data_IF_042769629026
#
_entry.id   IF_042769629026
#
_cell.length_a   1.000
_cell.length_b   1.000
_cell.length_c   1.000
_cell.angle_alpha   90.00
_cell.angle_beta   90.00
_cell.angle_gamma   90.00
#
_symmetry.space_group_name_H-M   'P 1'
#
loop_
_entity.id
_entity.type
_entity.pdbx_description
1 polymer ?
#
# COMPACT_ATOMS: atom_id res chain seq x y z
N UNK A 1 5.58 -46.62 -21.37
CA UNK A 1 6.09 -46.26 -20.55
C UNK A 1 6.14 -44.67 -21.08
N UNK A 2 6.33 -43.71 -20.49
CA UNK A 2 6.04 -42.26 -20.68
C UNK A 2 7.21 -41.79 -20.89
N UNK A 3 7.51 -41.43 -21.88
CA UNK A 3 9.14 -41.06 -22.52
C UNK A 3 9.53 -39.61 -21.20
N UNK A 4 10.69 -39.30 -20.94
CA UNK A 4 11.52 -38.47 -20.52
C UNK A 4 10.98 -37.28 -20.61
N UNK A 5 10.00 -37.23 -21.85
CA UNK A 5 9.82 -35.83 -22.52
C UNK A 5 8.48 -35.36 -21.88
N UNK A 6 7.61 -36.39 -21.71
CA UNK A 6 6.48 -36.42 -21.31
C UNK A 6 6.61 -35.83 -19.68
N UNK A 7 7.43 -36.51 -18.62
CA UNK A 7 7.80 -36.05 -17.40
C UNK A 7 7.99 -34.73 -17.03
N UNK A 8 9.14 -34.22 -17.95
CA UNK A 8 9.94 -32.96 -18.01
C UNK A 8 8.35 -32.29 -18.37
N UNK A 9 7.63 -32.05 -18.91
CA UNK A 9 6.46 -31.32 -18.93
C UNK A 9 5.26 -31.36 -18.19
N UNK A 10 5.34 -32.07 -17.56
CA UNK A 10 4.44 -32.42 -16.37
C UNK A 10 5.21 -31.61 -14.97
N UNK A 11 6.52 -31.53 -15.24
CA UNK A 11 7.35 -30.92 -14.22
C UNK A 11 7.15 -29.30 -13.81
N UNK A 12 7.08 -28.93 -15.62
CA UNK A 12 7.12 -27.42 -15.66
C UNK A 12 5.69 -26.88 -15.79
N UNK A 13 4.67 -27.38 -15.82
CA UNK A 13 3.46 -27.21 -15.96
C UNK A 13 2.89 -26.25 -15.27
N UNK A 14 3.22 -25.35 -15.68
CA UNK A 14 2.29 -23.39 -14.91
C UNK A 14 0.80 -23.37 -15.41
N UNK A 15 -0.07 -22.55 -14.25
CA UNK A 15 -1.36 -22.06 -14.97
C UNK A 15 -1.44 -20.44 -14.34
N UNK A 16 -1.95 -19.58 -15.29
CA UNK A 16 -2.49 -18.14 -15.33
C UNK A 16 -3.92 -18.34 -14.61
N UNK A 17 -4.36 -16.92 -14.25
CA UNK A 17 -5.65 -16.69 -13.57
C UNK A 17 -6.57 -17.24 -14.65
N UNK A 18 -6.50 -17.10 -15.57
CA UNK A 18 -7.38 -17.33 -17.24
C UNK A 18 -7.61 -19.05 -17.38
N UNK A 19 -7.21 -19.70 -16.70
CA UNK A 19 -6.67 -21.59 -17.12
C UNK A 19 -7.90 -22.01 -16.24
N UNK A 20 -7.66 -21.62 -15.04
CA UNK A 20 -9.37 -22.18 -14.13
C UNK A 20 -9.97 -21.42 -13.38
N UNK A 21 -11.46 -22.19 -13.08
CA UNK A 21 -12.38 -21.18 -12.39
C UNK A 21 -13.06 -21.62 -10.93
N UNK A 22 -13.19 -20.81 -10.23
CA UNK A 22 -13.41 -21.39 -8.85
C UNK A 22 -15.05 -21.95 -8.89
N UNK A 23 -15.01 -23.75 -8.43
CA UNK A 23 -16.49 -23.97 -8.31
C UNK A 23 -17.06 -24.01 -7.57
N UNK A 24 -18.24 -23.11 -7.10
CA UNK A 24 -18.80 -22.43 -6.34
C UNK A 24 -19.20 -24.26 -5.54
N UNK A 25 -19.01 -23.53 -3.97
CA UNK A 25 -19.28 -24.28 -2.91
C UNK A 25 -20.69 -24.15 -2.33
N UNK A 26 -21.22 -25.06 -1.46
CA UNK A 26 -22.44 -24.70 -0.16
C UNK A 26 -21.83 -23.34 0.73
N UNK A 27 -22.35 -22.24 0.71
CA UNK A 27 -22.32 -20.94 1.68
C UNK A 27 -22.90 -20.86 2.73
N UNK A 28 -22.49 -21.28 4.31
CA UNK A 28 -23.28 -20.60 5.58
C UNK A 28 -23.82 -19.47 5.21
N UNK A 29 -23.37 -17.96 4.64
CA UNK A 29 -22.89 -17.25 4.41
C UNK A 29 -24.65 -16.72 3.53
N UNK A 30 -25.61 -16.05 3.62
CA UNK A 30 -26.98 -15.82 2.69
C UNK A 30 -26.60 -15.02 2.04
N UNK A 31 -26.18 -14.23 2.29
CA UNK A 31 -25.35 -13.01 1.41
C UNK A 31 -23.96 -11.99 1.69
N UNK A 32 -23.74 -11.50 0.76
CA UNK A 32 -22.30 -10.87 0.81
C UNK A 32 -22.47 -9.84 1.74
N UNK A 33 -22.00 -9.92 2.63
CA UNK A 33 -22.55 -8.74 3.85
C UNK A 33 -20.95 -8.83 4.32
N UNK A 34 -20.33 -7.23 4.65
CA UNK A 34 -18.86 -7.40 4.66
C UNK A 34 -18.46 -7.71 6.18
N UNK A 35 -19.63 -7.36 6.96
CA UNK A 35 -19.43 -7.32 8.71
C UNK A 35 -19.00 -8.55 9.11
N UNK A 36 -19.59 -10.09 8.46
CA UNK A 36 -18.96 -11.69 8.13
C UNK A 36 -17.97 -12.09 7.46
N UNK A 37 -17.77 -11.34 6.71
CA UNK A 37 -16.89 -11.64 5.98
C UNK A 37 -15.81 -11.05 5.95
N UNK A 38 -14.52 -12.13 6.41
CA UNK A 38 -13.23 -11.21 7.29
C UNK A 38 -12.49 -11.12 6.05
N UNK A 39 -11.65 -9.84 5.54
CA UNK A 39 -10.86 -9.98 4.66
C UNK A 39 -9.19 -9.67 4.97
N UNK A 40 -9.23 -9.58 6.13
CA UNK A 40 -8.31 -9.37 7.19
C UNK A 40 -6.81 -10.18 6.32
N UNK A 41 -5.26 -9.87 6.11
CA UNK A 41 -4.64 -11.04 6.00
C UNK A 41 -3.32 -10.25 6.09
N UNK A 42 -2.62 -11.49 6.29
CA UNK A 42 -1.03 -11.17 6.62
C UNK A 42 -0.39 -10.57 5.84
N UNK A 43 0.26 -9.32 5.86
CA UNK A 43 1.24 -8.96 4.25
C UNK A 43 2.90 -9.50 4.59
N UNK A 44 3.30 -9.65 5.98
CA UNK A 44 4.16 -9.80 6.81
C UNK A 44 4.18 -10.64 7.91
N UNK A 45 5.89 -10.90 8.61
CA UNK A 45 5.41 -11.40 10.13
C UNK A 45 4.48 -10.67 11.14
N UNK A 46 4.91 -9.26 10.54
CA UNK A 46 4.40 -8.11 11.80
C UNK A 46 3.44 -7.08 11.08
N UNK A 47 3.36 -7.54 9.66
CA UNK A 47 2.11 -6.53 9.38
C UNK A 47 0.70 -7.35 9.03
N UNK A 48 -0.38 -7.07 9.45
CA UNK A 48 -1.78 -7.57 9.25
C UNK A 48 -2.29 -6.56 8.35
N UNK A 49 -2.94 -6.53 7.16
CA UNK A 49 -3.80 -5.58 6.43
C UNK A 49 -5.64 -6.16 7.03
N UNK A 50 -6.15 -4.94 6.94
CA UNK A 50 -7.64 -5.32 7.08
C UNK A 50 -8.49 -5.66 5.55
N UNK A 51 -7.31 -5.12 4.14
CA UNK A 51 -7.87 -6.11 3.00
C UNK A 51 -6.73 -6.40 2.57
N UNK A 52 -6.90 -7.41 1.45
CA UNK A 52 -5.68 -8.28 1.23
C UNK A 52 -5.20 -7.07 -0.49
N UNK A 53 -5.08 -6.00 -0.34
CA UNK A 53 -5.25 -4.93 -1.38
C UNK A 53 -3.53 -4.05 -1.22
N UNK A 54 -2.66 -4.07 -2.01
CA UNK A 54 -1.26 -3.67 -1.86
C UNK A 54 -0.82 -2.95 -3.59
N UNK A 55 -0.94 -1.39 -3.43
CA UNK A 55 -0.78 -0.88 -4.43
C UNK A 55 0.63 -1.03 -5.41
N UNK A 56 1.09 -1.21 -6.38
CA UNK A 56 2.21 -1.36 -6.72
C UNK A 56 3.15 -0.27 -6.76
N UNK A 57 4.62 -0.67 -6.26
CA UNK A 57 6.12 0.14 -5.92
C UNK A 57 5.87 1.06 -7.59
N UNK A 58 5.18 1.55 -8.52
CA UNK A 58 5.86 2.39 -10.00
C UNK A 58 5.54 3.68 -9.30
N UNK A 59 6.45 4.52 -10.04
CA UNK A 59 6.43 5.83 -10.34
C UNK A 59 5.38 7.02 -10.84
N UNK A 60 4.34 5.90 -11.57
CA UNK A 60 3.50 6.56 -11.83
C UNK A 60 1.91 5.65 -10.96
N UNK A 61 1.97 5.19 -10.41
CA UNK A 61 0.88 4.59 -9.51
C UNK A 61 1.15 4.63 -7.88
N UNK A 62 2.26 4.98 -7.09
CA UNK A 62 2.03 4.77 -6.02
C UNK A 62 3.29 5.62 -5.29
N UNK A 63 2.81 7.36 -5.46
CA UNK A 63 3.27 8.24 -4.20
C UNK A 63 2.63 8.45 -2.97
N UNK A 64 2.52 9.50 -2.26
CA UNK A 64 2.10 9.54 -1.22
C UNK A 64 0.48 9.69 -0.96
N UNK A 65 -0.07 10.30 -2.16
CA UNK A 65 -1.24 10.40 -2.00
C UNK A 65 -2.04 9.19 -2.14
N UNK A 66 -1.49 8.13 -3.11
CA UNK A 66 -2.06 6.87 -3.34
C UNK A 66 -1.77 5.89 -2.07
N UNK A 67 -0.29 6.11 -1.21
CA UNK A 67 -0.35 5.18 0.25
C UNK A 67 -0.93 5.59 1.11
N UNK A 68 -1.55 7.11 1.13
CA UNK A 68 -2.43 7.65 1.82
C UNK A 68 -3.74 7.36 1.85
N UNK A 69 -4.80 6.71 0.62
CA UNK A 69 -5.65 6.54 0.03
C UNK A 69 -5.62 4.57 0.92
N UNK A 70 -4.64 4.51 -0.02
CA UNK A 70 -4.92 2.97 0.39
C UNK A 70 -4.63 2.34 2.09
N UNK A 71 -3.99 3.06 2.61
CA UNK A 71 -3.70 2.77 3.96
C UNK A 71 -5.15 2.98 4.80
N UNK A 72 -5.45 4.40 4.69
CA UNK A 72 -7.17 4.27 4.83
C UNK A 72 -8.09 3.16 4.41
N UNK A 73 -8.70 3.06 3.55
CA UNK A 73 -9.00 1.82 2.95
C UNK A 73 -9.08 0.25 3.60
N UNK A 74 -7.64 0.62 4.47
CA UNK A 74 -7.18 -0.58 5.27
C UNK A 74 -6.41 -1.68 4.10
N UNK A 75 -5.41 -1.36 3.21
CA UNK A 75 -4.54 -1.59 1.89
C UNK A 75 -2.95 -1.27 2.57
N UNK A 76 -2.22 -1.35 1.36
CA UNK A 76 -1.12 -0.77 1.88
C UNK A 76 -0.66 -0.21 0.70
N UNK A 77 0.15 0.83 0.49
CA UNK A 77 0.85 1.55 -0.66
C UNK A 77 2.27 1.36 -0.22
N UNK A 78 2.61 0.63 -1.62
CA UNK A 78 4.69 1.28 -1.45
C UNK A 78 4.57 2.23 -2.01
N UNK A 79 5.55 2.87 -1.85
CA UNK A 79 6.30 4.39 -2.70
C UNK A 79 7.59 4.00 -2.86
N UNK A 80 7.25 3.72 -4.54
CA UNK A 80 8.28 3.71 -5.90
C UNK A 80 9.32 3.86 -5.08
N UNK A 81 10.70 4.17 -6.24
CA UNK A 81 11.94 3.68 -5.95
C UNK A 81 12.46 4.96 -7.21
N UNK A 82 11.56 4.81 -7.98
CA UNK A 82 11.40 5.90 -9.50
C UNK A 82 11.85 7.78 -9.23
N UNK A 83 12.75 7.78 -8.36
CA UNK A 83 13.32 9.25 -8.04
C UNK A 83 14.51 9.27 -8.60
N UNK A 84 15.60 10.82 -8.72
CA UNK A 84 16.83 10.99 -9.12
C UNK A 84 17.54 9.37 -8.87
N UNK A 85 18.64 9.28 -9.87
CA UNK A 85 19.33 7.89 -9.16
C UNK A 85 20.44 8.89 -8.20
N UNK A 86 20.78 7.90 -7.15
CA UNK A 86 21.43 8.40 -6.02
C UNK A 86 20.59 9.19 -5.07
N UNK A 87 19.27 9.95 -5.23
CA UNK A 87 19.03 10.78 -4.11
C UNK A 87 17.89 9.93 -3.67
N UNK A 88 17.89 9.34 -2.30
CA UNK A 88 16.86 9.02 -1.29
C UNK A 88 15.63 10.27 -0.50
N UNK A 89 16.02 11.42 -0.93
CA UNK A 89 15.16 12.76 0.06
C UNK A 89 13.94 12.68 -0.44
N UNK A 90 13.56 12.07 -2.18
CA UNK A 90 12.25 12.32 -2.48
C UNK A 90 11.92 11.51 -1.60
N UNK A 91 12.09 10.28 -1.82
CA UNK A 91 11.39 9.06 -1.55
C UNK A 91 11.19 8.96 0.10
N UNK A 92 11.83 9.82 0.90
CA UNK A 92 11.88 9.93 2.68
C UNK A 92 10.09 11.21 2.39
N UNK A 93 10.51 12.20 1.84
CA UNK A 93 9.92 13.69 2.09
C UNK A 93 8.19 12.49 1.72
N UNK A 94 8.43 11.79 0.38
CA UNK A 94 6.67 11.44 0.38
C UNK A 94 6.56 10.21 1.48
N UNK A 95 7.15 9.54 1.95
CA UNK A 95 7.07 8.93 3.20
C UNK A 95 6.61 9.49 4.91
N UNK A 96 7.45 10.60 4.95
CA UNK A 96 6.93 11.60 5.84
C UNK A 96 5.53 12.47 5.48
N UNK A 97 5.18 12.86 4.54
CA UNK A 97 3.72 13.15 4.49
C UNK A 97 2.75 11.69 4.67
N UNK A 98 2.72 10.34 4.14
CA UNK A 98 2.08 9.49 4.51
C UNK A 98 1.70 9.52 6.28
N UNK A 99 2.94 9.13 6.82
CA UNK A 99 3.22 9.07 7.98
C UNK A 99 2.23 10.20 8.97
N UNK A 100 2.35 11.71 8.60
CA UNK A 100 1.93 12.79 9.23
C UNK A 100 0.56 13.11 8.96
N UNK A 101 -0.05 12.01 8.22
CA UNK A 101 -1.83 12.94 7.66
C UNK A 101 -2.90 12.10 8.68
N UNK A 102 -2.36 10.92 9.67
CA UNK A 102 -3.28 10.49 10.47
C UNK A 102 -2.23 9.57 11.79
N UNK A 103 -1.85 11.42 13.06
CA UNK A 103 -1.57 10.77 14.05
C UNK A 103 -2.33 11.51 14.92
N UNK A 104 -2.95 10.37 15.93
CA UNK A 104 -3.56 11.25 17.04
C UNK A 104 -2.97 11.55 18.11
N UNK A 105 -1.49 10.98 17.85
CA UNK A 105 0.05 12.44 18.77
C UNK A 105 0.96 12.36 18.33
N UNK A 106 0.94 14.33 17.50
CA UNK A 106 2.11 14.67 16.81
C UNK A 106 3.34 15.07 17.82
N UNK A 107 4.14 13.90 17.28
CA UNK A 107 5.46 14.38 18.29
C UNK A 107 6.40 15.48 17.60
N UNK A 108 6.21 16.08 16.99
CA UNK A 108 7.38 17.13 16.05
C UNK A 108 6.06 18.22 15.57
N UNK A 109 5.36 18.91 16.15
CA UNK A 109 4.43 19.97 15.69
C UNK A 109 5.16 20.93 14.51
N UNK A 110 4.64 21.90 14.04
CA UNK A 110 5.27 22.81 13.45
C UNK A 110 4.38 24.23 14.64
N UNK A 111 6.43 24.85 15.21
CA UNK A 111 5.67 26.04 15.61
C UNK A 111 6.55 26.92 15.12
N UNK A 112 5.62 28.71 15.55
CA UNK A 112 6.74 29.65 15.43
C UNK A 112 6.53 30.55 16.34
N UNK A 113 7.56 31.37 16.74
CA UNK A 113 7.69 32.52 17.76
C UNK A 113 6.82 33.82 17.63
N UNK A 114 7.01 34.00 18.69
CA UNK A 114 5.89 35.51 18.94
C UNK A 114 6.95 36.92 17.40
N UNK A 115 7.78 36.39 17.62
CA UNK A 115 8.85 37.17 16.31
C UNK A 115 8.70 36.87 15.15
N UNK A 116 8.04 35.50 14.62
CA UNK A 116 7.63 35.17 13.09
C UNK A 116 7.10 36.44 12.67
N UNK A 117 7.33 36.61 11.26
CA UNK A 117 6.13 37.58 10.45
C UNK A 117 5.33 36.47 10.27
N UNK A 118 3.96 37.28 10.07
CA UNK A 118 2.74 36.36 9.08
C UNK A 118 3.26 36.11 7.44
N UNK A 119 4.14 36.89 6.88
CA UNK A 119 4.58 35.99 5.75
C UNK A 119 5.32 34.95 5.93
N UNK A 120 6.00 34.58 6.66
CA UNK A 120 7.01 33.15 6.76
C UNK A 120 6.24 32.49 7.47
N UNK A 121 5.14 32.76 8.56
CA UNK A 121 4.27 31.79 9.10
C UNK A 121 3.50 31.30 7.95
N UNK A 122 2.90 31.46 6.91
CA UNK A 122 2.19 31.60 5.88
C UNK A 122 2.94 30.86 4.66
N UNK A 123 4.51 31.08 4.22
CA UNK A 123 4.69 29.99 4.23
C UNK A 123 5.34 28.61 5.00
N UNK A 124 5.43 28.91 5.87
CA UNK A 124 5.77 27.76 6.54
C UNK A 124 4.33 26.44 6.51
N UNK A 125 3.15 27.09 6.71
CA UNK A 125 1.95 26.96 6.60
C UNK A 125 1.81 25.65 4.98
N UNK A 126 2.39 27.02 3.66
CA UNK A 126 2.18 26.50 2.08
C UNK A 126 3.02 25.53 2.03
N UNK A 127 4.32 25.42 2.72
CA UNK A 127 5.43 24.41 2.39
C UNK A 127 5.39 22.72 3.03
N UNK A 128 4.72 22.85 4.53
CA UNK A 128 4.12 21.90 5.42
C UNK A 128 3.18 20.97 5.03
N UNK A 129 2.63 21.23 4.10
CA UNK A 129 1.23 20.50 3.39
C UNK A 129 0.91 19.52 2.48
#
# INVERSE_FOLDING_TARGET
MASGFDVLAELVRGATFDDFLLRPQFSVIERRDPSVIDLSCRFSTHITLKRPLVSANMDTVTRAPMAIVQAEEGGLGIIDRGFRSGDIEPQVREVEKVKRMQHIIIRDPYAVTPATSLADATTLMSSAG
#
